data_IF_490751524320
#
_entry.id   IF_490751524320
#
_cell.length_a   1.000
_cell.length_b   1.000
_cell.length_c   1.000
_cell.angle_alpha   90.00
_cell.angle_beta   90.00
_cell.angle_gamma   90.00
#
_symmetry.space_group_name_H-M   'P 1'
#
loop_
_entity.id
_entity.type
_entity.pdbx_description
1 polymer ?
#
# COMPACT_ATOMS: atom_id res chain seq x y z
N UNK A 1 -48.94 19.35 -36.11
CA UNK A 1 -48.59 20.10 -37.72
C UNK A 1 -48.23 21.34 -38.01
N UNK A 2 -46.95 21.96 -38.09
CA UNK A 2 -46.71 23.18 -38.67
C UNK A 2 -45.01 23.60 -38.43
N UNK A 3 -44.17 23.31 -38.68
CA UNK A 3 -43.42 23.81 -38.73
C UNK A 3 -42.74 25.08 -39.80
N UNK A 4 -42.45 26.47 -39.34
CA UNK A 4 -41.95 27.46 -40.68
C UNK A 4 -40.77 28.42 -40.00
N UNK A 5 -39.65 27.66 -40.52
CA UNK A 5 -38.51 28.67 -40.52
C UNK A 5 -38.32 29.11 -42.07
N UNK A 6 -38.13 30.55 -42.02
CA UNK A 6 -37.88 31.10 -42.91
C UNK A 6 -37.03 32.68 -42.48
N UNK A 7 -35.85 32.95 -43.16
CA UNK A 7 -34.87 32.88 -44.01
C UNK A 7 -33.77 33.84 -43.67
N UNK A 8 -32.84 32.99 -44.75
CA UNK A 8 -31.85 32.94 -44.64
C UNK A 8 -31.45 34.68 -45.64
N UNK A 9 -30.24 35.02 -45.66
CA UNK A 9 -29.23 36.10 -46.68
C UNK A 9 -28.65 37.12 -45.83
N UNK A 10 -27.68 37.42 -45.58
CA UNK A 10 -26.34 37.16 -46.26
C UNK A 10 -26.13 38.52 -46.90
N UNK A 11 -25.82 39.84 -46.39
CA UNK A 11 -24.92 41.04 -47.30
C UNK A 11 -23.56 41.46 -46.66
N UNK A 12 -22.48 41.33 -47.83
CA UNK A 12 -21.23 41.54 -48.08
C UNK A 12 -20.65 43.03 -47.41
N UNK A 13 -19.70 43.20 -46.94
CA UNK A 13 -18.92 44.52 -47.11
C UNK A 13 -17.64 44.33 -46.14
N UNK A 14 -16.28 43.39 -46.62
CA UNK A 14 -15.56 44.30 -46.85
C UNK A 14 -15.06 45.42 -46.49
N UNK A 15 -13.78 45.36 -45.48
CA UNK A 15 -12.36 45.54 -45.17
C UNK A 15 -12.55 47.03 -44.37
N UNK A 16 -11.91 47.21 -43.33
CA UNK A 16 -11.02 48.14 -43.45
C UNK A 16 -10.34 48.19 -41.27
N UNK A 17 -8.84 47.80 -41.32
CA UNK A 17 -8.20 48.11 -41.18
C UNK A 17 -8.12 48.57 -39.50
N UNK A 18 -7.30 47.85 -39.01
CA UNK A 18 -6.50 48.23 -37.32
C UNK A 18 -6.92 49.22 -36.74
N UNK A 19 -7.25 48.90 -35.05
CA UNK A 19 -6.92 49.45 -33.78
C UNK A 19 -6.59 48.46 -33.19
N UNK A 20 -5.29 48.40 -32.54
CA UNK A 20 -4.51 47.83 -31.56
C UNK A 20 -5.19 48.38 -30.28
N UNK A 21 -5.91 47.48 -29.16
CA UNK A 21 -6.11 47.59 -28.02
C UNK A 21 -5.41 46.22 -27.42
N UNK A 22 -4.27 46.53 -26.95
CA UNK A 22 -3.66 45.88 -25.63
C UNK A 22 -4.02 46.04 -24.78
N UNK A 23 -5.29 44.75 -24.36
CA UNK A 23 -5.69 44.56 -22.83
C UNK A 23 -4.49 44.28 -22.28
N UNK A 24 -3.83 45.42 -21.17
CA UNK A 24 -2.71 45.00 -20.50
C UNK A 24 -3.41 43.96 -19.40
N UNK A 25 -3.48 42.46 -19.36
CA UNK A 25 -3.94 41.70 -18.71
C UNK A 25 -2.59 41.29 -18.03
N UNK A 26 -2.45 41.87 -16.80
CA UNK A 26 -1.07 41.29 -16.13
C UNK A 26 -1.65 40.05 -15.54
N UNK A 27 -0.55 39.25 -15.99
CA UNK A 27 -0.43 37.82 -15.64
C UNK A 27 0.10 37.25 -14.46
N UNK A 28 -0.07 37.70 -13.22
CA UNK A 28 0.00 37.02 -12.18
C UNK A 28 0.78 35.86 -12.95
N UNK A 29 1.85 35.82 -13.01
CA UNK A 29 2.93 34.48 -12.64
C UNK A 29 2.06 34.17 -11.10
N UNK A 30 1.90 32.88 -11.14
CA UNK A 30 1.76 32.08 -10.17
C UNK A 30 2.99 31.66 -9.44
N UNK A 31 4.36 32.58 -8.92
CA UNK A 31 5.39 31.65 -8.34
C UNK A 31 4.84 30.55 -7.56
N UNK A 32 5.51 29.33 -7.83
CA UNK A 32 5.24 28.23 -7.13
C UNK A 32 5.63 29.00 -5.67
N UNK A 33 5.22 29.34 -4.65
CA UNK A 33 5.74 29.18 -3.23
C UNK A 33 6.49 28.22 -3.09
N UNK A 34 7.79 29.37 -2.50
CA UNK A 34 8.93 28.09 -2.05
C UNK A 34 8.74 27.22 -1.05
N UNK A 35 8.65 26.03 -1.71
CA UNK A 35 8.69 25.05 -1.06
C UNK A 35 9.48 25.45 -0.14
N UNK A 36 9.20 25.28 1.45
CA UNK A 36 9.84 25.20 2.15
C UNK A 36 10.55 23.88 2.23
N UNK A 37 11.76 23.83 1.94
CA UNK A 37 12.47 22.37 1.99
C UNK A 37 12.25 21.52 3.63
N UNK A 38 12.17 21.92 4.40
CA UNK A 38 11.57 21.43 5.49
C UNK A 38 10.29 21.14 5.39
N UNK A 39 8.82 21.12 5.11
CA UNK A 39 7.94 21.28 4.82
C UNK A 39 7.62 20.01 3.73
N UNK A 40 8.99 20.37 2.75
CA UNK A 40 8.65 18.77 1.75
C UNK A 40 9.69 17.78 1.97
N UNK A 41 10.44 18.11 2.72
CA UNK A 41 11.05 16.63 3.68
C UNK A 41 10.04 16.30 5.07
N UNK A 42 9.53 16.86 5.41
CA UNK A 42 8.32 16.33 6.19
C UNK A 42 7.10 15.89 5.51
N UNK A 43 6.57 16.12 4.71
CA UNK A 43 5.59 15.31 3.71
C UNK A 43 6.13 14.72 2.72
N UNK A 44 7.52 14.19 2.46
CA UNK A 44 8.11 13.16 2.10
C UNK A 44 8.13 12.05 2.31
N UNK A 45 8.97 12.60 4.20
CA UNK A 45 8.50 10.96 4.94
C UNK A 45 7.78 10.96 5.61
N UNK A 46 6.62 11.80 5.73
CA UNK A 46 5.37 11.08 5.80
C UNK A 46 4.75 10.04 4.47
N UNK A 47 4.84 10.31 3.67
CA UNK A 47 4.34 9.69 2.31
C UNK A 47 5.27 8.64 1.90
N UNK A 48 6.37 8.49 2.75
CA UNK A 48 7.45 6.97 2.70
C UNK A 48 7.24 6.77 4.29
N UNK A 49 6.61 6.52 4.75
CA UNK A 49 5.84 6.59 6.45
C UNK A 49 4.76 5.86 6.16
N UNK A 50 4.16 5.69 5.46
CA UNK A 50 2.93 5.45 5.05
C UNK A 50 3.03 3.70 4.46
N UNK A 51 2.46 2.96 5.83
CA UNK A 51 3.33 1.56 5.52
C UNK A 51 3.10 0.93 4.19
N UNK A 52 4.04 1.06 3.00
CA UNK A 52 3.67 0.32 1.88
C UNK A 52 3.46 -0.86 1.60
N UNK A 53 2.28 -0.94 1.49
CA UNK A 53 1.93 -2.72 1.18
C UNK A 53 1.32 -3.49 2.35
N UNK A 54 0.48 -2.31 3.39
CA UNK A 54 -0.58 -2.77 4.54
C UNK A 54 -1.56 -3.50 3.93
N UNK A 55 -2.02 -4.40 4.25
CA UNK A 55 -3.14 -5.57 3.56
C UNK A 55 -3.85 -6.33 4.70
N UNK A 56 -5.07 -5.33 4.20
CA UNK A 56 -6.46 -6.54 5.50
C UNK A 56 -6.40 -7.93 4.92
N UNK A 57 -6.85 -8.78 5.43
CA UNK A 57 -6.68 -9.88 5.70
C UNK A 57 -6.63 -10.91 6.67
N UNK A 58 -6.82 -12.49 6.71
CA UNK A 58 -6.66 -13.33 7.41
C UNK A 58 -5.27 -13.80 7.88
N UNK A 59 -5.50 -14.08 9.51
CA UNK A 59 -4.28 -15.11 9.73
C UNK A 59 -4.70 -16.43 10.28
N UNK A 60 -4.21 -17.36 10.12
CA UNK A 60 -5.05 -18.98 10.50
C UNK A 60 -2.89 -19.19 11.57
N UNK A 61 -3.13 -20.48 11.68
CA UNK A 61 -2.19 -21.06 12.41
C UNK A 61 -1.72 -22.36 11.71
N UNK A 62 -0.16 -22.86 11.96
CA UNK A 62 0.52 -24.57 11.78
C UNK A 62 -0.37 -25.28 12.02
N UNK A 63 -0.87 -25.91 11.61
CA UNK A 63 -1.36 -27.45 12.41
C UNK A 63 -0.13 -28.24 12.77
N UNK A 64 -0.46 -29.09 14.61
CA UNK A 64 1.24 -29.98 15.21
C UNK A 64 1.86 -30.63 13.85
N UNK A 65 0.83 -31.45 13.31
CA UNK A 65 1.49 -32.40 11.99
C UNK A 65 2.42 -31.76 11.02
N UNK A 66 2.96 -30.67 11.13
CA UNK A 66 3.71 -30.01 10.34
C UNK A 66 5.12 -29.64 10.99
N UNK A 67 5.21 -30.30 12.45
CA UNK A 67 6.25 -29.53 13.63
C UNK A 67 7.36 -30.53 13.02
N UNK A 68 8.96 -29.98 12.61
CA UNK A 68 10.14 -30.71 11.84
C UNK A 68 9.84 -30.84 10.48
N UNK A 69 8.89 -30.70 9.79
CA UNK A 69 8.71 -30.41 8.51
C UNK A 69 9.88 -29.78 7.58
N UNK A 70 10.48 -29.78 6.40
CA UNK A 70 10.98 -28.73 5.93
C UNK A 70 10.03 -27.63 5.40
N UNK A 71 10.40 -26.35 5.40
CA UNK A 71 9.97 -25.55 4.66
C UNK A 71 10.46 -25.01 3.64
N UNK A 72 9.92 -23.93 2.97
CA UNK A 72 10.35 -23.54 1.39
C UNK A 72 11.60 -23.18 1.29
N UNK A 73 12.44 -21.99 3.04
CA UNK A 73 13.18 -21.35 2.64
C UNK A 73 14.44 -22.70 3.42
N UNK A 74 13.71 -24.22 3.53
CA UNK A 74 14.56 -25.33 3.78
C UNK A 74 15.10 -25.28 5.10
N UNK A 75 14.72 -24.72 6.05
CA UNK A 75 14.49 -25.00 7.16
C UNK A 75 13.43 -25.46 7.61
N UNK A 76 13.83 -26.53 9.03
CA UNK A 76 12.62 -27.28 9.41
C UNK A 76 11.58 -26.26 10.17
N UNK A 77 10.35 -26.63 10.48
CA UNK A 77 9.36 -25.53 10.92
C UNK A 77 9.18 -25.94 12.12
N UNK A 78 9.44 -24.87 13.04
CA UNK A 78 9.26 -24.93 14.52
C UNK A 78 8.30 -24.40 15.25
N UNK A 79 7.55 -24.07 16.06
CA UNK A 79 6.51 -23.81 16.56
C UNK A 79 6.47 -22.50 17.18
N UNK A 80 7.88 -22.47 17.66
CA UNK A 80 8.19 -21.41 18.98
C UNK A 80 8.52 -20.23 18.24
N UNK A 81 9.22 -20.51 16.84
CA UNK A 81 10.09 -19.18 16.14
C UNK A 81 8.61 -18.16 15.93
N UNK A 82 9.51 -17.00 15.18
CA UNK A 82 7.98 -16.09 14.75
C UNK A 82 8.73 -15.95 13.44
N UNK A 83 7.60 -17.14 12.80
CA UNK A 83 7.83 -17.60 11.34
C UNK A 83 6.46 -17.89 10.86
N UNK A 84 6.41 -17.60 9.74
CA UNK A 84 4.87 -17.46 9.15
C UNK A 84 5.07 -17.89 7.38
N UNK A 85 4.34 -18.40 6.86
CA UNK A 85 3.99 -18.55 5.57
C UNK A 85 3.22 -17.34 4.76
N UNK A 86 3.27 -17.16 3.28
CA UNK A 86 2.76 -16.18 3.06
C UNK A 86 2.79 -16.84 1.44
N UNK A 87 1.70 -16.49 0.75
CA UNK A 87 1.95 -17.06 -0.87
C UNK A 87 2.56 -16.28 -2.07
N UNK A 88 2.81 -14.78 -2.07
CA UNK A 88 3.86 -14.49 -2.90
C UNK A 88 4.87 -13.51 -2.14
N UNK A 89 5.11 -13.01 -1.19
CA UNK A 89 6.17 -12.78 -0.21
C UNK A 89 7.24 -12.75 -0.42
N UNK A 90 8.51 -12.65 -1.07
CA UNK A 90 9.52 -13.29 -0.52
C UNK A 90 10.34 -13.89 0.90
N UNK A 91 11.02 -15.07 0.71
CA UNK A 91 11.39 -15.42 1.81
C UNK A 91 12.48 -14.79 2.47
N UNK A 92 12.53 -14.18 3.69
CA UNK A 92 13.31 -13.51 4.58
C UNK A 92 12.35 -11.80 5.22
N UNK A 93 11.31 -11.80 4.33
CA UNK A 93 10.50 -10.47 4.15
C UNK A 93 10.15 -10.81 5.64
N UNK A 94 10.37 -9.43 6.67
CA UNK A 94 9.91 -9.22 8.00
C UNK A 94 8.40 -8.60 7.73
N UNK A 95 7.56 -9.11 8.39
CA UNK A 95 6.01 -8.69 8.57
C UNK A 95 6.12 -8.05 9.87
N UNK A 96 5.00 -7.27 10.24
CA UNK A 96 4.26 -7.22 11.41
C UNK A 96 2.57 -7.30 10.78
N UNK A 97 1.87 -8.50 11.64
CA UNK A 97 1.24 -8.49 11.58
C UNK A 97 0.09 -8.09 12.84
N UNK A 98 -0.99 -7.28 12.48
CA UNK A 98 -1.75 -6.83 13.54
C UNK A 98 -3.54 -6.91 13.66
N UNK A 99 -3.45 -7.72 14.95
CA UNK A 99 -5.02 -8.13 15.20
C UNK A 99 -6.05 -6.53 15.40
N UNK A 100 -6.84 -6.04 14.97
CA UNK A 100 -7.18 -4.80 15.09
C UNK A 100 -8.17 -5.15 15.94
N UNK A 101 -9.03 -6.07 16.35
CA UNK A 101 -9.72 -6.03 17.73
C UNK A 101 -9.30 -6.31 18.75
N UNK A 102 -7.99 -6.63 19.24
CA UNK A 102 -7.21 -6.33 20.00
C UNK A 102 -6.03 -5.56 20.33
N UNK A 103 -6.24 -5.08 19.20
CA UNK A 103 -4.65 -4.24 18.87
C UNK A 103 -3.18 -4.87 18.87
N UNK A 104 -3.30 -6.14 19.37
CA UNK A 104 -2.50 -7.11 19.44
C UNK A 104 -1.33 -7.39 18.18
N UNK A 105 0.01 -7.14 18.14
CA UNK A 105 0.71 -7.26 16.86
C UNK A 105 1.95 -8.47 17.30
N UNK A 106 2.58 -9.02 16.41
CA UNK A 106 3.62 -9.49 16.02
C UNK A 106 4.40 -9.29 14.91
N UNK A 107 5.69 -9.28 15.05
CA UNK A 107 6.46 -9.25 13.51
C UNK A 107 7.21 -11.23 13.46
N UNK A 108 7.09 -10.98 12.17
CA UNK A 108 7.43 -12.52 11.72
C UNK A 108 8.26 -12.45 10.75
N UNK A 109 8.85 -13.29 10.15
CA UNK A 109 10.04 -13.84 9.04
C UNK A 109 8.93 -14.72 8.05
N UNK A 110 8.63 -14.24 6.91
CA UNK A 110 8.16 -15.19 6.41
C UNK A 110 9.25 -15.86 5.81
N UNK A 111 9.34 -17.05 5.84
CA UNK A 111 10.18 -18.45 5.74
C UNK A 111 9.46 -20.12 5.06
N UNK A 112 8.00 -19.66 4.63
CA UNK A 112 7.04 -20.79 4.01
C UNK A 112 6.39 -20.07 3.05
N UNK A 113 5.40 -21.20 1.98
CA UNK A 113 4.47 -20.56 1.22
C UNK A 113 3.58 -21.54 1.19
N UNK A 114 2.42 -20.79 1.97
CA UNK A 114 1.36 -21.33 1.92
C UNK A 114 0.18 -21.43 0.30
N UNK A 115 -0.83 -22.00 -0.14
CA UNK A 115 -1.81 -22.12 -0.85
C UNK A 115 -2.35 -20.50 -0.91
N UNK A 116 -2.49 -20.20 -2.33
CA UNK A 116 -2.77 -18.95 -3.01
C UNK A 116 -4.53 -19.02 -2.32
N UNK A 117 -4.66 -17.83 -1.81
CA UNK A 117 -6.10 -17.60 -1.30
C UNK A 117 -6.47 -16.44 -2.17
N UNK A 118 -8.12 -16.17 -2.58
CA UNK A 118 -8.53 -14.78 -3.30
C UNK A 118 -8.61 -13.33 -2.42
N UNK A 119 -7.88 -13.56 -1.17
CA UNK A 119 -7.66 -12.76 -0.09
C UNK A 119 -6.36 -12.41 0.33
N UNK A 120 -5.95 -11.52 1.11
CA UNK A 120 -4.38 -11.67 1.65
C UNK A 120 -4.38 -12.57 2.76
N UNK A 121 -3.52 -13.44 3.22
CA UNK A 121 -3.63 -14.70 4.04
C UNK A 121 -2.12 -15.04 4.57
N UNK A 122 -2.17 -15.09 5.72
CA UNK A 122 -1.03 -15.43 6.55
C UNK A 122 -1.14 -16.53 7.71
N UNK A 123 -0.33 -18.07 6.98
CA UNK A 123 -0.17 -18.88 8.44
C UNK A 123 1.08 -18.76 9.50
N UNK A 124 0.48 -18.22 10.68
CA UNK A 124 1.45 -17.90 11.55
C UNK A 124 2.41 -19.78 12.29
N UNK A 125 3.51 -19.08 13.45
CA UNK A 125 3.28 -20.10 13.52
C UNK A 125 2.51 -20.53 15.00
N UNK A 126 2.86 -21.72 15.87
CA UNK A 126 2.24 -21.46 17.19
C UNK A 126 2.24 -20.38 17.90
N UNK A 127 3.69 -19.30 18.28
CA UNK A 127 4.15 -18.83 19.56
C UNK A 127 3.63 -17.53 18.59
N UNK A 128 3.65 -17.40 17.46
CA UNK A 128 3.17 -16.06 16.83
C UNK A 128 1.52 -15.85 16.82
N UNK A 129 0.79 -16.83 16.70
CA UNK A 129 -0.60 -16.87 17.08
C UNK A 129 -1.17 -16.67 18.57
N UNK A 130 -0.12 -16.74 19.44
CA UNK A 130 -0.93 -17.19 20.63
C UNK A 130 -0.23 -15.58 21.43
N UNK A 131 0.65 -14.82 20.41
CA UNK A 131 1.04 -13.53 20.65
C UNK A 131 -0.20 -12.75 20.37
N UNK A 132 -0.63 -12.36 19.22
CA UNK A 132 -2.02 -12.18 18.67
C UNK A 132 -3.27 -12.69 19.20
N UNK A 133 -3.35 -13.37 19.98
CA UNK A 133 -4.96 -13.68 20.62
C UNK A 133 -5.38 -14.61 19.39
N UNK A 134 -4.83 -15.07 18.37
CA UNK A 134 -5.10 -15.87 17.36
C UNK A 134 -5.18 -18.13 17.70
N UNK A 135 -4.93 -17.70 19.15
CA UNK A 135 -4.54 -19.41 19.47
C UNK A 135 -6.25 -19.85 19.81
N UNK A 136 -6.17 -20.87 18.96
CA UNK A 136 -7.97 -21.69 19.95
C UNK A 136 -9.04 -21.17 18.58
N UNK A 137 -8.55 -20.43 17.98
CA UNK A 137 -9.55 -20.17 17.17
C UNK A 137 -8.78 -20.44 16.00
N UNK A 138 -9.64 -20.63 14.78
CA UNK A 138 -9.46 -20.86 13.39
C UNK A 138 -8.93 -20.04 12.49
N UNK A 139 -9.50 -18.96 12.14
CA UNK A 139 -8.88 -17.90 11.74
C UNK A 139 -9.47 -16.13 12.35
N UNK A 140 -8.21 -15.24 11.96
CA UNK A 140 -8.84 -14.20 12.63
C UNK A 140 -8.71 -13.26 11.49
N UNK A 141 -9.38 -11.95 11.66
CA UNK A 141 -9.07 -10.70 10.78
C UNK A 141 -7.85 -10.18 11.21
N UNK A 142 -7.04 -9.42 10.36
CA UNK A 142 -5.70 -9.27 10.42
C UNK A 142 -5.28 -7.71 9.71
N UNK A 143 -4.32 -7.14 9.77
CA UNK A 143 -3.38 -6.20 9.40
C UNK A 143 -2.05 -6.85 8.68
N UNK A 144 -1.88 -7.06 7.62
CA UNK A 144 -0.18 -7.55 7.20
C UNK A 144 0.20 -6.35 6.42
N UNK A 145 1.56 -6.05 7.43
CA UNK A 145 2.34 -5.08 7.45
C UNK A 145 4.13 -5.48 6.40
N UNK A 146 3.98 -5.70 5.47
CA UNK A 146 5.41 -5.86 5.21
C UNK A 146 6.65 -4.58 5.83
N UNK A 147 7.75 -5.15 5.99
CA UNK A 147 8.33 -4.07 6.55
C UNK A 147 9.61 -4.08 6.00
N UNK A 148 9.91 -3.07 5.08
CA UNK A 148 11.16 -2.37 4.62
C UNK A 148 11.72 -2.71 5.48
N UNK A 149 13.32 -3.48 5.81
CA UNK A 149 14.57 -3.09 6.39
C UNK A 149 14.73 -1.84 5.60
N UNK A 150 15.13 -0.80 6.14
CA UNK A 150 16.32 0.13 5.43
C UNK A 150 17.84 -1.02 5.24
N UNK A 151 18.35 -0.82 4.55
CA UNK A 151 19.37 -1.65 4.31
C UNK A 151 20.75 -0.99 5.93
N UNK A 152 20.59 -1.92 6.58
CA UNK A 152 21.55 -1.82 7.86
C UNK A 152 22.48 -0.73 7.07
N UNK A 153 23.34 0.50 7.19
CA UNK A 153 24.23 1.46 7.22
C UNK A 153 25.40 0.26 7.85
N UNK A 154 26.24 -0.48 7.10
CA UNK A 154 27.19 -0.45 8.01
C UNK A 154 28.22 0.84 8.29
N UNK A 155 28.33 0.55 9.31
CA UNK A 155 29.78 1.38 9.53
C UNK A 155 30.93 1.44 8.76
N UNK A 156 31.02 2.82 8.38
CA UNK A 156 32.32 2.20 7.11
C UNK A 156 33.83 2.39 7.93
#
# INVERSE_FOLDING_TARGET
MNVRLRHIRVTTIVICSALLLIAAGARAEITPFDADPQLTALEELVTKSSPQGAREGFASYYAARFIGRRTTSGHRYHPEKMTAAHYSLPLGTLVRVINPATKQEVQVTINDRCARKPFPFIDLSRAAAKKIGLWGKGKIKVVIIPLLEEPLQEPA
#
